data_IF_940936212726
#
_entry.id   IF_940936212726
#
_cell.length_a   1.000
_cell.length_b   1.000
_cell.length_c   1.000
_cell.angle_alpha   90.00
_cell.angle_beta   90.00
_cell.angle_gamma   90.00
#
_symmetry.space_group_name_H-M   'P 1'
#
loop_
_entity.id
_entity.type
_entity.pdbx_description
1 polymer ?
#
# COMPACT_ATOMS: atom_id res chain seq x y z
N UNK A 1 16.01 0.92 4.33
CA UNK A 1 16.94 1.47 5.58
C UNK A 1 16.10 1.16 6.60
N UNK A 2 16.69 1.07 8.09
CA UNK A 2 16.35 1.21 9.31
C UNK A 2 16.69 2.31 9.99
N UNK A 3 15.80 3.08 10.09
CA UNK A 3 16.24 4.38 10.64
C UNK A 3 16.76 4.50 12.40
N UNK A 4 17.57 5.12 12.24
CA UNK A 4 17.73 5.48 13.99
C UNK A 4 16.89 6.17 14.73
N UNK A 5 16.34 5.42 15.87
CA UNK A 5 15.35 5.91 16.74
C UNK A 5 15.86 7.33 17.83
N UNK A 6 15.14 8.33 17.43
CA UNK A 6 15.90 9.48 18.13
C UNK A 6 14.59 10.18 19.21
N UNK A 7 15.15 10.79 20.21
CA UNK A 7 14.35 10.90 20.97
C UNK A 7 13.59 12.57 20.41
N UNK A 8 12.28 12.53 20.60
CA UNK A 8 11.32 13.39 20.37
C UNK A 8 12.00 14.94 20.26
N UNK A 9 12.22 15.74 19.48
CA UNK A 9 12.57 17.14 19.16
C UNK A 9 11.68 18.01 19.71
N UNK A 10 12.04 19.02 21.03
CA UNK A 10 11.96 20.09 21.03
C UNK A 10 12.81 20.70 21.14
N UNK A 11 12.22 22.27 20.55
CA UNK A 11 12.98 23.49 19.37
C UNK A 11 12.52 24.59 20.98
N UNK A 12 11.47 24.62 21.63
CA UNK A 12 11.82 25.23 22.88
C UNK A 12 10.90 25.20 24.16
N UNK A 13 11.30 25.25 25.15
CA UNK A 13 10.64 24.58 26.24
C UNK A 13 9.07 25.41 26.57
N UNK A 14 8.41 24.18 27.29
CA UNK A 14 6.93 25.06 26.90
C UNK A 14 6.28 24.85 28.21
N UNK A 15 7.14 24.37 29.19
CA UNK A 15 6.47 24.21 30.86
C UNK A 15 5.84 25.47 30.97
N UNK A 16 4.70 25.40 31.25
CA UNK A 16 3.71 25.98 32.07
C UNK A 16 4.58 27.12 32.65
N UNK A 17 4.69 26.22 34.16
CA UNK A 17 5.02 26.52 35.77
C UNK A 17 6.57 27.28 35.35
N UNK A 18 7.33 26.43 34.59
CA UNK A 18 8.79 27.59 34.56
C UNK A 18 8.32 29.07 33.80
N UNK A 19 7.77 29.09 32.99
CA UNK A 19 7.63 30.15 32.26
C UNK A 19 7.21 31.18 33.16
N UNK A 20 5.72 30.69 34.20
CA UNK A 20 5.11 31.62 35.15
C UNK A 20 6.40 32.17 35.98
N UNK A 21 6.73 30.86 36.51
CA UNK A 21 8.19 31.42 37.22
C UNK A 21 8.70 32.43 36.99
N UNK A 22 9.19 32.25 35.50
CA UNK A 22 10.24 33.27 34.65
C UNK A 22 9.81 34.54 34.72
N UNK A 23 8.70 34.54 34.57
CA UNK A 23 7.90 35.83 34.41
C UNK A 23 7.77 37.40 35.44
N UNK A 24 7.16 35.33 36.31
CA UNK A 24 7.32 36.77 38.01
C UNK A 24 8.22 36.80 38.44
N UNK A 25 9.83 36.24 38.43
CA UNK A 25 11.11 36.12 39.08
C UNK A 25 11.46 37.45 38.06
N UNK A 26 11.44 37.76 37.03
CA UNK A 26 12.08 38.92 36.62
C UNK A 26 11.46 39.97 36.48
N UNK A 27 9.89 40.54 37.13
CA UNK A 27 9.38 41.41 37.24
C UNK A 27 9.85 41.76 38.80
N UNK A 28 9.89 40.95 39.67
CA UNK A 28 9.85 40.74 41.08
C UNK A 28 12.01 41.33 41.18
N UNK A 29 12.48 40.95 40.13
CA UNK A 29 14.00 41.05 40.24
C UNK A 29 14.45 42.50 39.77
N UNK A 30 13.67 43.21 38.78
CA UNK A 30 13.50 44.37 38.28
C UNK A 30 12.92 45.65 38.75
N UNK A 31 11.83 45.25 39.75
CA UNK A 31 11.23 46.27 40.79
C UNK A 31 11.65 46.10 41.88
N UNK A 32 12.48 44.95 42.45
CA UNK A 32 12.74 45.04 43.93
C UNK A 32 11.41 44.78 44.72
N UNK A 33 10.01 44.71 44.49
CA UNK A 33 8.62 43.91 45.11
C UNK A 33 8.44 42.42 44.63
N UNK A 34 8.16 41.92 45.58
CA UNK A 34 7.17 40.37 45.91
C UNK A 34 6.11 40.34 45.61
N UNK A 35 5.74 39.37 44.69
CA UNK A 35 4.31 39.39 44.36
C UNK A 35 3.45 38.57 45.25
N UNK A 36 2.77 38.86 45.75
CA UNK A 36 1.65 37.52 46.54
C UNK A 36 0.90 36.83 45.77
N UNK A 37 0.23 35.92 45.96
CA UNK A 37 -0.64 35.06 45.47
C UNK A 37 -1.71 35.73 44.56
N UNK A 38 -2.78 36.45 45.87
CA UNK A 38 -3.93 37.38 44.89
C UNK A 38 -3.31 38.68 44.46
N UNK A 39 -1.67 38.88 44.56
CA UNK A 39 -1.82 40.38 43.65
C UNK A 39 -2.82 40.53 42.59
N UNK A 40 -3.11 41.37 42.12
CA UNK A 40 -3.65 42.03 40.39
C UNK A 40 -2.33 42.17 39.61
N UNK A 41 -1.09 42.32 40.16
CA UNK A 41 -0.50 42.71 39.07
C UNK A 41 0.27 40.86 38.81
N UNK A 42 0.31 39.92 40.06
CA UNK A 42 0.59 38.68 39.36
C UNK A 42 -0.24 37.82 38.53
N UNK A 43 -1.74 38.03 38.84
CA UNK A 43 -2.97 37.44 37.86
C UNK A 43 -2.40 37.83 36.06
N UNK A 44 -2.34 39.38 36.41
CA UNK A 44 -2.01 40.23 34.86
C UNK A 44 -0.72 39.33 34.30
N UNK A 45 0.66 39.33 35.14
CA UNK A 45 1.54 38.52 34.23
C UNK A 45 1.40 36.80 34.07
N UNK A 46 0.70 36.43 34.98
CA UNK A 46 0.12 34.94 34.66
C UNK A 46 -0.55 34.88 33.51
N UNK A 47 -1.44 35.99 33.30
CA UNK A 47 -2.36 35.93 31.54
C UNK A 47 -1.48 36.23 30.74
N UNK A 48 -0.17 36.98 30.47
CA UNK A 48 0.55 36.76 29.51
C UNK A 48 1.66 35.67 29.76
N UNK A 49 1.80 34.74 30.69
CA UNK A 49 2.59 33.78 30.78
C UNK A 49 1.69 32.63 29.98
N UNK A 50 0.50 32.83 30.01
CA UNK A 50 -0.51 31.53 29.48
C UNK A 50 0.13 32.09 27.89
N UNK A 51 -0.32 33.43 27.19
CA UNK A 51 0.14 34.21 25.40
C UNK A 51 1.18 32.99 25.37
N UNK A 52 2.60 33.45 26.61
CA UNK A 52 3.67 32.74 26.15
C UNK A 52 3.78 31.53 25.90
N UNK A 53 2.88 30.65 26.85
CA UNK A 53 2.83 29.35 26.46
C UNK A 53 2.20 28.40 25.07
N UNK A 54 1.31 29.62 24.85
CA UNK A 54 0.82 29.15 23.18
C UNK A 54 1.81 29.52 22.10
N UNK A 55 2.31 30.65 22.46
CA UNK A 55 3.07 30.97 21.39
C UNK A 55 4.36 30.06 20.90
N UNK A 56 4.93 29.34 22.35
CA UNK A 56 5.84 28.52 22.21
C UNK A 56 5.33 27.25 21.81
N UNK A 57 4.32 27.04 21.98
CA UNK A 57 3.48 25.84 21.43
C UNK A 57 3.36 25.96 19.89
N UNK A 58 2.75 26.98 19.39
CA UNK A 58 3.10 27.28 18.35
C UNK A 58 4.45 27.07 17.54
N UNK A 59 5.12 28.15 18.19
CA UNK A 59 6.37 28.20 17.66
C UNK A 59 7.48 26.39 17.77
N UNK A 60 6.65 25.61 18.57
CA UNK A 60 7.12 24.40 18.84
C UNK A 60 6.60 23.51 17.51
N UNK A 61 5.31 23.90 17.30
CA UNK A 61 4.19 23.36 16.19
C UNK A 61 4.90 23.16 14.46
N UNK A 62 5.10 24.70 14.00
CA UNK A 62 5.54 25.36 13.25
C UNK A 62 7.03 25.12 12.97
N UNK A 63 7.77 24.85 14.00
CA UNK A 63 9.40 24.21 13.66
C UNK A 63 9.32 22.61 12.87
N UNK A 64 8.68 22.17 13.85
CA UNK A 64 8.19 21.01 13.96
C UNK A 64 7.82 20.14 12.85
N UNK A 65 6.91 21.20 11.76
CA UNK A 65 6.82 20.98 10.55
C UNK A 65 7.07 21.17 9.59
N UNK A 66 8.27 22.01 9.48
CA UNK A 66 9.76 22.23 8.51
C UNK A 66 10.15 21.08 8.12
N UNK A 67 10.16 20.00 9.50
CA UNK A 67 11.00 18.83 9.14
C UNK A 67 9.95 17.56 8.62
N UNK A 68 10.42 16.92 7.70
CA UNK A 68 9.84 15.77 6.88
C UNK A 68 8.99 14.98 8.02
N UNK A 69 9.21 15.02 8.76
CA UNK A 69 8.92 13.39 9.84
C UNK A 69 7.69 13.78 10.64
N UNK A 70 7.71 14.90 10.63
CA UNK A 70 6.02 15.57 11.36
C UNK A 70 5.59 16.67 10.64
N UNK A 71 5.99 17.05 9.08
CA UNK A 71 4.92 17.56 8.34
C UNK A 71 3.69 16.88 7.97
N UNK A 72 2.66 17.37 7.75
CA UNK A 72 1.52 16.95 6.98
C UNK A 72 0.74 17.78 6.34
N UNK A 73 -0.62 17.35 5.97
CA UNK A 73 -1.47 17.75 4.86
C UNK A 73 -0.33 19.07 3.77
N UNK A 74 -0.84 20.49 3.85
CA UNK A 74 -0.78 21.43 2.56
C UNK A 74 1.02 21.51 2.69
N UNK A 75 1.87 21.24 3.85
CA UNK A 75 2.86 21.64 4.11
C UNK A 75 3.39 20.58 4.08
N UNK A 76 3.07 19.01 4.21
CA UNK A 76 3.99 18.06 3.70
C UNK A 76 3.86 18.05 1.90
N UNK A 77 2.82 18.40 1.11
CA UNK A 77 2.24 18.76 0.03
C UNK A 77 3.08 19.70 -0.96
N UNK A 78 3.56 20.97 -0.38
CA UNK A 78 4.83 21.77 -0.67
C UNK A 78 6.12 21.30 -0.27
N UNK A 79 6.58 20.54 0.77
CA UNK A 79 7.65 19.67 1.08
C UNK A 79 8.07 18.88 -0.61
N UNK A 80 7.19 18.08 -0.47
CA UNK A 80 6.97 17.24 -2.18
C UNK A 80 7.33 17.93 -3.56
N UNK A 81 6.36 18.75 -3.56
CA UNK A 81 6.68 19.66 -4.82
C UNK A 81 8.20 20.33 -4.92
N UNK A 82 8.96 20.27 -3.78
CA UNK A 82 9.95 20.90 -3.77
C UNK A 82 10.74 19.81 -4.45
N UNK A 83 10.47 18.96 -3.90
CA UNK A 83 11.32 17.15 -4.27
C UNK A 83 11.03 16.52 -5.46
N UNK A 84 10.18 17.49 -6.70
CA UNK A 84 9.55 16.28 -7.67
C UNK A 84 8.13 15.21 -7.33
N UNK A 85 7.79 15.87 -6.77
CA UNK A 85 6.88 14.63 -5.77
C UNK A 85 5.28 15.37 -5.54
N UNK A 86 4.23 14.94 -6.12
CA UNK A 86 2.91 15.10 -6.34
C UNK A 86 2.35 14.02 -5.45
N UNK A 87 0.94 14.57 -5.11
CA UNK A 87 0.37 13.70 -4.22
C UNK A 87 -0.35 13.18 -5.16
N UNK A 88 -0.47 11.57 -4.74
CA UNK A 88 -1.23 11.17 -5.93
C UNK A 88 -2.95 11.49 -5.56
N UNK A 89 -3.83 11.83 -6.58
CA UNK A 89 -5.40 11.53 -6.32
C UNK A 89 -6.36 10.60 -6.09
N UNK A 90 -7.24 10.41 -5.33
CA UNK A 90 -8.21 9.44 -5.58
C UNK A 90 -8.45 8.51 -7.50
N UNK A 91 -8.77 7.57 -7.40
CA UNK A 91 -8.72 6.88 -8.85
C UNK A 91 -10.03 6.14 -8.64
N UNK A 92 -10.75 6.22 -9.49
CA UNK A 92 -12.06 5.14 -9.93
C UNK A 92 -11.95 3.85 -9.93
N UNK A 93 -12.14 2.32 -9.58
CA UNK A 93 -12.60 1.77 -10.23
C UNK A 93 -12.36 1.62 -11.71
N UNK A 94 -11.41 0.63 -12.29
CA UNK A 94 -12.12 0.09 -13.50
C UNK A 94 -12.53 -1.45 -13.46
N UNK A 95 -13.37 -1.46 -14.68
CA UNK A 95 -13.30 -2.81 -15.12
C UNK A 95 -13.81 -2.96 -16.60
N UNK A 96 -13.40 -3.94 -17.36
CA UNK A 96 -13.81 -4.88 -18.38
C UNK A 96 -15.34 -5.14 -19.00
N UNK A 97 -16.32 -4.84 -19.56
CA UNK A 97 -17.47 -4.64 -19.61
C UNK A 97 -18.07 -5.46 -21.02
N UNK A 98 -18.19 -6.70 -20.84
CA UNK A 98 -18.67 -7.54 -22.35
C UNK A 98 -20.16 -7.16 -22.61
N UNK A 99 -20.78 -6.61 -24.16
CA UNK A 99 -21.92 -6.85 -24.51
C UNK A 99 -22.33 -7.61 -25.28
N UNK A 100 -23.54 -7.95 -25.71
CA UNK A 100 -23.97 -9.31 -25.81
C UNK A 100 -25.00 -8.83 -26.59
N UNK A 101 -25.13 -9.30 -28.23
CA UNK A 101 -25.87 -8.83 -29.09
C UNK A 101 -27.22 -10.07 -29.00
N UNK A 102 -28.42 -9.47 -29.29
CA UNK A 102 -29.32 -11.00 -29.38
C UNK A 102 -29.78 -11.42 -30.32
N UNK A 103 -28.89 -11.16 -31.45
CA UNK A 103 -28.85 -11.73 -33.08
C UNK A 103 -27.48 -11.44 -33.51
N UNK A 104 -27.07 -12.28 -34.30
CA UNK A 104 -25.54 -11.35 -35.56
C UNK A 104 -26.43 -10.66 -36.54
N UNK A 105 -26.12 -9.55 -36.55
CA UNK A 105 -26.35 -8.51 -37.06
C UNK A 105 -25.62 -8.40 -38.48
N UNK A 106 -25.94 -7.88 -39.81
CA UNK A 106 -25.49 -7.83 -41.02
C UNK A 106 -24.91 -6.26 -41.22
N UNK A 107 -24.78 -5.41 -40.00
CA UNK A 107 -24.32 -4.23 -40.06
C UNK A 107 -23.94 -4.27 -38.49
N UNK A 108 -22.61 -3.65 -38.49
CA UNK A 108 -21.69 -3.03 -37.34
C UNK A 108 -23.00 -2.34 -36.06
N UNK A 109 -22.46 -2.52 -35.21
CA UNK A 109 -23.71 -2.05 -34.03
C UNK A 109 -22.70 -1.21 -33.46
N UNK A 110 -22.68 0.05 -32.75
CA UNK A 110 -21.70 1.02 -31.87
C UNK A 110 -22.68 1.36 -30.35
N UNK A 111 -21.55 0.96 -29.60
CA UNK A 111 -21.50 1.00 -28.31
C UNK A 111 -21.02 2.41 -27.87
N UNK A 112 -21.86 3.96 -27.90
CA UNK A 112 -21.25 4.67 -27.19
C UNK A 112 -20.46 5.40 -26.04
N UNK A 113 -19.31 6.28 -25.82
CA UNK A 113 -18.54 6.33 -24.76
C UNK A 113 -19.66 7.21 -23.90
N UNK A 114 -19.61 6.73 -22.54
CA UNK A 114 -20.95 7.18 -21.26
C UNK A 114 -21.46 5.59 -21.21
N UNK A 115 -22.01 4.61 -21.81
CA UNK A 115 -22.55 3.89 -21.49
C UNK A 115 -23.01 3.43 -20.12
N UNK A 116 -23.95 3.74 -19.49
CA UNK A 116 -24.53 3.46 -18.05
C UNK A 116 -24.69 1.67 -17.90
N UNK A 117 -24.11 1.14 -16.86
CA UNK A 117 -23.93 -0.06 -16.46
C UNK A 117 -24.42 -0.09 -15.21
N UNK A 118 -24.97 -0.75 -14.37
CA UNK A 118 -25.24 -0.62 -12.90
C UNK A 118 -25.16 -1.95 -12.50
N UNK A 119 -24.80 -1.86 -10.97
CA UNK A 119 -25.13 -3.48 -10.43
C UNK A 119 -26.22 -4.14 -10.20
N UNK A 120 -26.23 -5.44 -10.35
CA UNK A 120 -27.29 -6.50 -10.19
C UNK A 120 -28.07 -6.44 -8.31
N UNK A 121 -28.72 -5.99 -8.01
CA UNK A 121 -28.91 -5.68 -6.74
C UNK A 121 -28.53 -4.52 -5.85
N UNK A 122 -27.90 -3.40 -6.75
CA UNK A 122 -27.86 -2.05 -6.05
C UNK A 122 -28.36 -0.56 -5.87
N UNK A 123 -28.75 0.25 -5.35
CA UNK A 123 -29.88 0.90 -5.27
C UNK A 123 -29.44 1.96 -6.42
N UNK A 124 -28.58 1.60 -7.66
CA UNK A 124 -28.60 2.31 -8.35
C UNK A 124 -27.47 3.32 -8.77
N UNK A 125 -27.34 3.41 -7.17
CA UNK A 125 -25.66 4.86 -6.76
C UNK A 125 -24.52 4.89 -7.16
N UNK A 126 -24.04 3.24 -7.40
CA UNK A 126 -22.91 2.94 -8.18
C UNK A 126 -23.42 2.49 -9.43
N UNK A 127 -22.88 2.74 -10.93
CA UNK A 127 -22.54 2.29 -12.00
C UNK A 127 -21.53 2.96 -12.80
N UNK A 128 -20.89 1.92 -13.46
CA UNK A 128 -19.65 2.24 -14.23
C UNK A 128 -19.80 2.84 -15.73
N UNK A 129 -19.15 3.33 -16.53
CA UNK A 129 -19.35 4.31 -18.01
C UNK A 129 -18.75 3.88 -18.79
N UNK A 130 -18.96 3.21 -19.57
CA UNK A 130 -17.99 2.72 -20.78
C UNK A 130 -16.89 4.57 -21.38
N UNK A 131 -15.51 3.95 -20.92
CA UNK A 131 -14.14 5.40 -21.23
C UNK A 131 -14.14 5.25 -22.89
N UNK A 132 -14.75 4.53 -23.79
CA UNK A 132 -14.44 4.52 -25.20
C UNK A 132 -15.56 3.95 -25.96
N UNK A 133 -15.66 4.32 -27.62
CA UNK A 133 -16.64 4.15 -28.47
C UNK A 133 -16.00 2.73 -28.75
N UNK A 134 -17.06 1.46 -29.11
CA UNK A 134 -16.61 0.44 -29.09
C UNK A 134 -17.90 0.02 -30.61
N UNK A 135 -17.49 -0.81 -31.40
CA UNK A 135 -17.95 -1.41 -32.62
C UNK A 135 -17.97 -3.24 -32.53
N UNK A 136 -19.45 -3.85 -32.46
CA UNK A 136 -19.23 -5.09 -33.00
C UNK A 136 -19.32 -5.07 -34.25
N UNK A 137 -18.32 -5.90 -34.96
CA UNK A 137 -18.43 -5.95 -36.19
C UNK A 137 -19.55 -6.67 -36.83
N UNK A 138 -19.98 -6.54 -38.26
CA UNK A 138 -21.06 -7.30 -38.82
C UNK A 138 -20.71 -8.82 -38.67
N UNK A 139 -21.76 -9.98 -37.89
CA UNK A 139 -21.73 -11.08 -38.40
C UNK A 139 -21.15 -11.58 -36.43
N UNK A 140 -20.39 -10.57 -36.03
CA UNK A 140 -20.28 -10.44 -34.33
C UNK A 140 -21.65 -10.54 -33.66
N UNK A 141 -21.38 -10.73 -31.99
CA UNK A 141 -22.33 -11.31 -31.34
C UNK A 141 -21.87 -10.39 -29.86
N UNK A 142 -20.46 -9.91 -30.02
CA UNK A 142 -19.85 -10.08 -28.36
C UNK A 142 -19.02 -8.68 -29.20
N UNK A 143 -18.99 -7.48 -27.83
CA UNK A 143 -18.05 -6.52 -27.95
C UNK A 143 -17.10 -5.89 -26.79
N UNK A 144 -16.50 -5.96 -26.16
CA UNK A 144 -15.34 -5.31 -25.13
C UNK A 144 -14.87 -4.43 -24.92
N UNK A 145 -15.12 -3.81 -24.20
CA UNK A 145 -14.94 -2.29 -23.43
C UNK A 145 -14.72 -1.96 -22.27
N UNK A 146 -13.45 -0.76 -21.85
CA UNK A 146 -13.45 -0.35 -20.87
C UNK A 146 -14.60 0.43 -19.96
N UNK A 147 -14.61 0.57 -18.74
CA UNK A 147 -15.46 1.14 -17.82
C UNK A 147 -15.11 1.65 -16.62
N UNK A 148 -15.43 3.07 -16.02
CA UNK A 148 -14.94 3.28 -15.00
C UNK A 148 -15.85 3.74 -14.01
N UNK A 149 -15.61 3.17 -12.71
CA UNK A 149 -17.09 3.51 -11.90
C UNK A 149 -17.20 4.95 -11.72
N UNK A 150 -18.11 5.86 -11.35
CA UNK A 150 -18.80 6.88 -11.16
C UNK A 150 -18.43 7.65 -9.57
N UNK A 151 -18.09 6.36 -8.64
CA UNK A 151 -17.50 6.96 -7.53
C UNK A 151 -16.25 6.91 -7.50
N UNK A 152 -15.28 7.81 -7.19
CA UNK A 152 -14.41 7.87 -6.58
C UNK A 152 -14.17 7.09 -5.37
N UNK A 153 -12.62 6.72 -5.42
CA UNK A 153 -12.12 5.48 -4.37
C UNK A 153 -12.49 3.91 -4.25
N UNK A 154 -12.43 3.30 -3.01
CA UNK A 154 -12.66 2.06 -2.93
C UNK A 154 -13.76 0.94 -3.31
N UNK A 155 -15.31 2.59 -3.52
CA UNK A 155 -16.48 1.83 -3.43
C UNK A 155 -16.72 0.76 -4.64
N UNK A 156 -16.23 1.12 -5.76
CA UNK A 156 -16.20 0.46 -7.19
C UNK A 156 -15.75 -0.89 -6.60
N UNK A 157 -15.12 -1.21 -5.91
CA UNK A 157 -13.57 -2.00 -6.43
C UNK A 157 -14.60 -4.00 -5.63
N UNK A 158 -14.37 -4.89 -6.14
CA UNK A 158 -14.29 -6.50 -5.94
C UNK A 158 -15.83 -7.04 -6.31
N UNK A 159 -16.40 -5.94 -7.37
CA UNK A 159 -17.14 -6.86 -8.13
C UNK A 159 -17.09 -8.19 -8.82
N UNK A 160 -17.55 -8.76 -8.29
CA UNK A 160 -16.92 -10.16 -9.48
C UNK A 160 -17.48 -10.31 -10.37
N UNK A 161 -17.22 -10.91 -11.89
CA UNK A 161 -17.79 -11.42 -13.31
C UNK A 161 -19.05 -11.70 -13.28
N UNK A 162 -19.72 -10.95 -13.30
CA UNK A 162 -21.69 -11.02 -14.27
C UNK A 162 -22.53 -10.42 -12.87
N UNK A 163 -21.68 -9.90 -11.77
CA UNK A 163 -22.29 -8.31 -10.87
C UNK A 163 -22.59 -7.39 -11.68
N UNK A 164 -21.75 -6.64 -12.50
CA UNK A 164 -22.37 -5.82 -13.33
C UNK A 164 -23.19 -5.90 -14.53
N UNK A 165 -24.39 -6.18 -14.75
CA UNK A 165 -25.20 -6.41 -15.48
C UNK A 165 -26.49 -5.47 -15.84
N UNK A 166 -26.81 -4.62 -14.95
CA UNK A 166 -28.12 -3.87 -15.33
C UNK A 166 -27.47 -2.92 -16.15
N UNK A 167 -28.33 -2.70 -17.69
CA UNK A 167 -28.02 -2.11 -18.51
C UNK A 167 -29.05 -0.45 -18.20
N UNK A 168 -28.47 0.61 -17.62
CA UNK A 168 -29.04 1.74 -17.63
C UNK A 168 -29.56 2.60 -18.92
N UNK A 169 -28.63 2.28 -19.87
CA UNK A 169 -28.95 3.78 -20.94
C UNK A 169 -28.99 2.14 -22.43
N UNK A 170 -30.64 2.18 -22.44
CA UNK A 170 -31.25 1.34 -23.66
C UNK A 170 -30.46 0.94 -24.56
N UNK A 171 -29.61 0.39 -25.32
CA UNK A 171 -28.98 0.23 -26.93
C UNK A 171 -30.03 -0.29 -27.51
N UNK A 172 -29.86 0.14 -28.66
CA UNK A 172 -30.99 -1.42 -29.80
C UNK A 172 -29.72 -2.56 -29.81
N UNK A 173 -30.60 -3.67 -29.74
CA UNK A 173 -30.54 -5.08 -30.13
C UNK A 173 -29.32 -5.37 -29.13
N UNK A 174 -28.65 -4.82 -28.14
CA UNK A 174 -28.30 -5.29 -27.28
C UNK A 174 -28.78 -6.40 -26.07
N UNK A 175 -28.43 -7.08 -25.44
CA UNK A 175 -29.38 -8.34 -25.15
C UNK A 175 -29.11 -8.14 -24.01
N UNK A 176 -27.83 -7.93 -23.31
CA UNK A 176 -26.88 -8.49 -21.93
C UNK A 176 -25.75 -7.43 -21.82
N UNK A 177 -25.09 -7.03 -20.97
CA UNK A 177 -23.55 -6.89 -20.93
C UNK A 177 -23.50 -7.60 -19.40
N UNK A 178 -22.18 -8.06 -19.59
CA UNK A 178 -21.64 -8.04 -17.70
C UNK A 178 -20.25 -7.91 -17.84
N UNK A 179 -19.53 -7.60 -17.08
CA UNK A 179 -18.56 -7.25 -16.38
C UNK A 179 -17.29 -8.53 -16.42
N UNK A 180 -16.41 -8.61 -17.51
CA UNK A 180 -15.44 -9.84 -17.42
C UNK A 180 -14.33 -10.05 -16.59
N UNK A 181 -14.20 -8.99 -16.15
CA UNK A 181 -12.85 -8.65 -14.87
C UNK A 181 -13.90 -8.30 -13.31
N UNK A 182 -13.16 -8.86 -12.21
CA UNK A 182 -13.37 -8.00 -11.38
C UNK A 182 -12.84 -6.71 -11.07
N UNK A 183 -14.02 -5.80 -11.36
CA UNK A 183 -13.56 -4.36 -10.92
C UNK A 183 -12.55 -3.80 -9.83
N UNK A 184 -11.44 -3.18 -9.92
CA UNK A 184 -10.36 -2.68 -9.21
C UNK A 184 -9.83 -1.64 -9.56
N UNK A 185 -8.74 -1.08 -9.24
CA UNK A 185 -7.93 0.42 -9.29
C UNK A 185 -8.26 1.22 -8.71
N UNK A 186 -9.55 1.32 -8.15
CA UNK A 186 -10.35 2.46 -7.15
C UNK A 186 -9.40 2.58 -5.83
N UNK A 187 -8.99 4.27 -5.23
CA UNK A 187 -8.26 4.01 -4.11
C UNK A 187 -8.49 5.56 -3.90
N UNK A 188 -8.35 5.73 -2.45
CA UNK A 188 -8.39 7.16 -1.62
C UNK A 188 -7.64 8.03 -2.14
N UNK A 189 -7.50 9.05 -1.81
CA UNK A 189 -6.15 9.85 -1.94
C UNK A 189 -5.15 9.44 -1.21
N UNK A 190 -3.85 9.83 -1.90
CA UNK A 190 -2.74 9.03 -1.19
C UNK A 190 -2.60 9.55 0.44
N UNK A 191 -2.69 8.98 1.39
CA UNK A 191 -2.10 9.48 3.04
C UNK A 191 -0.91 9.78 3.25
N UNK A 192 -0.98 11.05 3.97
CA UNK A 192 0.33 11.66 4.97
C UNK A 192 1.86 10.57 5.29
N UNK A 193 1.18 9.56 5.80
CA UNK A 193 2.33 8.39 5.73
C UNK A 193 2.79 7.94 4.18
N UNK A 194 2.24 7.53 3.54
CA UNK A 194 2.46 6.94 2.38
C UNK A 194 3.14 7.98 1.48
N UNK A 195 2.71 9.37 1.30
CA UNK A 195 3.11 10.41 0.76
C UNK A 195 4.50 10.40 1.47
N UNK A 196 4.71 10.89 3.05
CA UNK A 196 5.86 11.35 3.02
C UNK A 196 7.14 10.22 2.92
N UNK A 197 6.85 8.83 2.93
CA UNK A 197 7.39 8.04 2.34
C UNK A 197 8.14 8.18 0.72
N UNK A 198 7.10 8.82 -0.24
CA UNK A 198 7.73 8.69 -1.26
C UNK A 198 8.45 10.00 -1.49
N UNK A 199 8.38 11.05 -0.60
CA UNK A 199 8.63 12.16 -0.98
C UNK A 199 10.36 12.23 0.13
N UNK A 200 10.84 10.69 1.07
CA UNK A 200 12.07 10.55 1.14
C UNK A 200 12.72 9.68 0.23
N UNK A 201 12.09 8.98 -0.61
CA UNK A 201 12.65 8.13 -1.36
C UNK A 201 13.08 8.76 -2.87
N UNK A 202 12.28 10.30 -3.10
CA UNK A 202 12.94 11.16 -4.47
C UNK A 202 13.96 11.27 -4.14
N UNK A 203 14.63 11.61 -3.53
CA UNK A 203 16.30 11.74 -3.94
C UNK A 203 16.86 10.29 -4.95
N UNK A 204 16.29 9.29 -4.92
CA UNK A 204 16.85 8.11 -5.89
C UNK A 204 16.95 8.43 -7.06
N UNK A 205 15.55 9.00 -7.22
CA UNK A 205 15.54 9.27 -9.01
C UNK A 205 16.42 10.52 -9.41
N UNK A 206 17.06 11.21 -8.44
CA UNK A 206 17.90 12.42 -9.08
C UNK A 206 19.69 11.87 -9.86
N UNK A 207 19.68 10.69 -9.63
CA UNK A 207 20.81 10.20 -10.13
C UNK A 207 20.62 9.71 -11.38
N UNK A 208 21.73 10.68 -12.18
CA UNK A 208 21.98 10.18 -13.64
C UNK A 208 22.99 9.15 -14.32
N UNK A 209 23.87 8.67 -13.12
CA UNK A 209 24.44 7.70 -13.17
C UNK A 209 23.58 5.66 -13.08
N UNK A 210 22.25 5.98 -13.37
CA UNK A 210 21.39 4.86 -12.94
C UNK A 210 21.60 3.88 -11.78
N UNK A 211 22.27 4.18 -10.54
CA UNK A 211 22.09 3.46 -9.02
C UNK A 211 20.92 2.72 -9.24
N UNK A 212 21.23 1.84 -8.56
CA UNK A 212 20.23 0.30 -8.45
C UNK A 212 18.67 1.21 -8.01
N UNK A 213 18.60 1.71 -6.97
CA UNK A 213 17.57 2.66 -6.04
C UNK A 213 16.81 3.42 -7.03
N UNK A 214 17.68 4.19 -8.13
CA UNK A 214 16.95 5.00 -9.28
C UNK A 214 15.73 3.76 -10.11
N UNK A 215 16.34 2.97 -10.23
CA UNK A 215 15.44 1.99 -11.24
C UNK A 215 14.39 1.95 -10.04
N UNK A 216 14.47 0.85 -8.84
CA UNK A 216 13.96 0.20 -7.89
C UNK A 216 12.63 1.39 -7.55
N UNK A 217 12.92 2.92 -7.71
CA UNK A 217 12.15 4.22 -7.19
C UNK A 217 10.79 3.73 -8.72
N UNK A 218 11.46 3.88 -9.66
CA UNK A 218 11.00 4.15 -10.99
C UNK A 218 9.68 3.33 -11.18
N UNK A 219 10.21 2.17 -10.87
CA UNK A 219 9.41 0.65 -11.28
C UNK A 219 8.09 0.93 -10.33
N UNK A 220 8.77 0.78 -9.04
CA UNK A 220 7.56 1.35 -8.28
C UNK A 220 7.03 2.55 -8.31
N UNK A 221 7.26 3.38 -9.59
CA UNK A 221 6.11 4.57 -9.49
C UNK A 221 5.16 3.86 -10.58
N UNK A 222 5.63 3.34 -11.24
CA UNK A 222 4.52 2.73 -12.38
C UNK A 222 3.00 2.21 -11.83
N UNK A 223 3.40 1.60 -10.64
CA UNK A 223 1.77 1.34 -10.34
C UNK A 223 1.87 0.64 -8.58
N UNK A 224 0.85 1.28 -7.74
CA UNK A 224 0.98 0.75 -6.75
C UNK A 224 0.74 -0.58 -5.95
N UNK A 225 0.28 -1.29 -6.89
CA UNK A 225 0.20 -2.74 -7.06
C UNK A 225 1.92 -3.73 -6.75
N UNK A 226 2.84 -2.70 -7.41
CA UNK A 226 4.19 -3.24 -7.23
C UNK A 226 4.67 -2.79 -5.32
N UNK A 227 4.67 -4.53 -4.81
CA UNK A 227 5.27 -4.16 -3.40
C UNK A 227 6.74 -4.59 -3.39
N UNK A 228 7.57 -4.81 -4.14
CA UNK A 228 8.72 -5.22 -3.98
C UNK A 228 9.60 -4.64 -5.36
N UNK A 229 10.88 -4.64 -5.58
CA UNK A 229 11.69 -4.46 -7.08
C UNK A 229 12.80 -4.66 -6.52
N UNK A 230 13.65 -5.73 -7.70
CA UNK A 230 14.72 -5.57 -7.45
C UNK A 230 15.69 -5.95 -8.52
N UNK A 231 16.48 -4.78 -9.07
CA UNK A 231 17.55 -4.11 -9.60
C UNK A 231 18.86 -4.65 -9.80
N UNK A 232 19.72 -5.15 -10.97
CA UNK A 232 20.82 -5.63 -10.70
C UNK A 232 21.39 -5.58 -12.07
N UNK A 233 23.01 -5.49 -12.29
CA UNK A 233 23.14 -5.44 -13.54
C UNK A 233 24.05 -6.91 -13.87
N UNK A 234 23.47 -7.44 -14.53
CA UNK A 234 24.24 -8.83 -14.89
C UNK A 234 25.67 -8.80 -15.57
N UNK A 235 25.80 -8.12 -16.29
CA UNK A 235 26.91 -7.39 -17.07
C UNK A 235 26.71 -6.09 -17.51
N UNK A 236 28.51 -5.23 -17.95
CA UNK A 236 28.39 -4.16 -17.76
C UNK A 236 27.30 -3.32 -19.48
N UNK A 237 26.42 -2.48 -18.60
CA UNK A 237 25.74 -1.71 -19.58
C UNK A 237 23.75 -2.82 -19.77
N UNK A 238 23.96 -3.83 -19.20
CA UNK A 238 22.73 -4.26 -19.17
C UNK A 238 21.91 -3.89 -17.38
N UNK A 239 20.89 -4.11 -17.15
CA UNK A 239 19.90 -3.65 -16.44
C UNK A 239 18.81 -4.58 -16.63
N UNK A 240 18.94 -5.19 -15.05
CA UNK A 240 17.35 -6.18 -14.97
C UNK A 240 16.84 -5.52 -13.90
N UNK A 241 15.57 -5.68 -14.27
CA UNK A 241 14.65 -5.52 -13.29
C UNK A 241 13.59 -6.38 -12.77
N UNK A 242 13.71 -6.59 -11.78
CA UNK A 242 12.65 -7.70 -10.78
C UNK A 242 11.36 -7.31 -9.98
N UNK A 243 10.31 -6.93 -10.64
CA UNK A 243 9.17 -6.06 -9.98
C UNK A 243 8.38 -7.80 -9.02
N UNK A 244 7.60 -7.14 -7.80
CA UNK A 244 7.06 -8.27 -6.74
C UNK A 244 5.82 -7.49 -6.64
N UNK A 245 4.29 -8.17 -6.93
CA UNK A 245 2.89 -7.72 -6.70
C UNK A 245 2.92 -8.13 -4.92
N UNK A 246 1.88 -6.89 -4.67
CA UNK A 246 1.36 -7.13 -3.37
C UNK A 246 0.91 -8.53 -3.36
N UNK A 247 0.87 -9.09 -2.15
CA UNK A 247 0.33 -10.48 -1.88
C UNK A 247 1.38 -11.48 -2.82
N UNK A 248 2.60 -11.26 -3.12
CA UNK A 248 3.60 -12.13 -3.43
C UNK A 248 2.98 -12.65 -4.90
N UNK A 249 2.06 -11.87 -5.96
CA UNK A 249 1.67 -12.54 -6.80
C UNK A 249 3.18 -12.13 -7.65
N UNK A 250 3.17 -13.10 -8.78
CA UNK A 250 4.11 -12.83 -10.04
C UNK A 250 3.19 -11.67 -11.02
N UNK A 251 3.78 -10.48 -11.23
CA UNK A 251 3.52 -9.49 -12.28
C UNK A 251 3.30 -10.68 -13.52
N UNK A 252 1.53 -10.32 -14.25
CA UNK A 252 1.62 -10.61 -15.98
C UNK A 252 2.01 -9.29 -16.38
N UNK A 253 2.50 -10.03 -17.69
CA UNK A 253 3.00 -9.06 -18.79
C UNK A 253 2.63 -7.90 -18.96
N UNK A 254 1.47 -7.64 -18.77
CA UNK A 254 1.42 -6.00 -19.34
C UNK A 254 1.85 -5.05 -17.92
N UNK A 255 2.27 -5.77 -16.81
CA UNK A 255 2.55 -5.07 -15.58
C UNK A 255 4.04 -4.55 -16.05
N UNK A 256 4.58 -5.88 -16.65
CA UNK A 256 5.98 -6.41 -16.41
C UNK A 256 6.19 -4.83 -17.99
N UNK A 257 5.34 -4.68 -19.31
CA UNK A 257 5.54 -3.72 -20.22
C UNK A 257 4.98 -2.45 -20.35
N UNK A 258 4.19 -2.18 -18.67
CA UNK A 258 4.17 -0.90 -18.17
C UNK A 258 5.62 -0.73 -17.57
N UNK A 259 6.37 -1.25 -16.50
CA UNK A 259 7.15 -0.85 -15.82
C UNK A 259 8.29 -0.83 -17.33
N UNK A 260 8.81 -1.85 -18.26
CA UNK A 260 9.47 -1.37 -19.15
C UNK A 260 9.01 0.26 -20.30
N UNK A 261 7.96 -0.10 -20.39
CA UNK A 261 7.93 1.70 -20.88
C UNK A 261 8.20 2.81 -19.86
N UNK A 262 8.18 2.82 -19.36
CA UNK A 262 8.55 3.97 -17.95
C UNK A 262 9.76 3.91 -17.90
N UNK A 263 10.67 2.86 -17.76
CA UNK A 263 11.79 2.78 -17.48
C UNK A 263 12.83 2.84 -18.61
N UNK A 264 12.02 2.58 -20.16
CA UNK A 264 12.58 3.16 -21.13
C UNK A 264 13.09 4.72 -21.74
N UNK A 265 12.35 5.44 -20.86
CA UNK A 265 12.39 6.68 -21.54
C UNK A 265 13.84 7.52 -20.80
N UNK A 266 14.30 8.58 -21.78
CA UNK A 266 15.50 8.60 -22.22
C UNK A 266 15.79 10.24 -20.60
N UNK A 267 15.14 10.36 -20.54
CA UNK A 267 14.70 11.35 -19.08
C UNK A 267 15.20 10.58 -17.89
N UNK A 268 14.82 9.18 -18.00
CA UNK A 268 15.43 7.94 -16.30
C UNK A 268 16.09 7.34 -16.56
N UNK A 269 16.50 6.54 -17.62
CA UNK A 269 18.30 5.38 -17.96
C UNK A 269 18.85 6.31 -18.59
N UNK A 270 20.33 6.13 -17.93
CA UNK A 270 21.41 6.42 -18.88
C UNK A 270 21.36 5.81 -20.39
N UNK A 271 22.67 6.75 -20.79
CA UNK A 271 22.49 6.22 -22.40
C UNK A 271 23.30 5.14 -23.04
N UNK A 272 23.92 4.83 -22.00
CA UNK A 272 24.61 3.43 -22.31
C UNK A 272 23.34 1.84 -21.78
N UNK A 273 22.41 2.09 -21.26
CA UNK A 273 21.63 0.88 -20.43
C UNK A 273 20.49 0.44 -20.80
N UNK A 274 21.02 -0.52 -21.07
CA UNK A 274 19.94 -1.67 -22.06
C UNK A 274 18.89 -2.03 -20.53
N UNK A 275 17.89 -1.44 -20.15
CA UNK A 275 17.07 -2.21 -18.88
C UNK A 275 16.13 -3.56 -19.90
N UNK A 276 16.11 -3.98 -18.91
CA UNK A 276 15.36 -5.25 -19.35
C UNK A 276 14.42 -5.96 -17.91
N UNK A 277 13.24 -5.53 -18.06
CA UNK A 277 11.97 -6.44 -17.17
C UNK A 277 11.79 -7.84 -17.24
N UNK A 278 11.91 -8.49 -15.87
CA UNK A 278 11.52 -9.87 -16.17
C UNK A 278 10.41 -10.29 -14.87
N UNK A 279 9.80 -11.28 -15.39
CA UNK A 279 9.52 -11.77 -13.63
C UNK A 279 10.56 -12.55 -12.99
N UNK A 280 9.74 -12.55 -11.53
CA UNK A 280 10.60 -13.49 -10.70
C UNK A 280 9.94 -14.74 -10.71
N UNK A 281 11.25 -15.88 -10.71
CA UNK A 281 10.75 -17.16 -10.80
C UNK A 281 10.32 -17.83 -9.44
N UNK A 282 9.48 -18.34 -9.51
CA UNK A 282 8.79 -18.98 -8.71
C UNK A 282 9.43 -20.27 -7.83
N UNK A 283 9.92 -20.51 -6.86
CA UNK A 283 9.95 -21.30 -5.98
C UNK A 283 9.10 -21.97 -4.83
N UNK A 284 8.34 -23.45 -5.38
CA UNK A 284 6.88 -23.97 -4.53
C UNK A 284 8.06 -24.41 -3.53
N UNK A 285 7.14 -24.30 -2.13
CA UNK A 285 7.15 -25.13 -1.33
C UNK A 285 6.42 -25.04 -0.48
N UNK A 286 5.76 -26.90 0.08
CA UNK A 286 4.78 -27.39 1.03
C UNK A 286 5.05 -26.87 2.25
N UNK A 287 3.96 -26.31 3.13
CA UNK A 287 3.90 -26.14 4.73
C UNK A 287 2.92 -27.13 5.20
N UNK A 288 4.01 -28.13 6.12
CA UNK A 288 3.52 -29.87 6.68
C UNK A 288 3.91 -29.52 8.21
N UNK A 289 3.28 -29.43 9.06
CA UNK A 289 3.40 -29.58 10.39
C UNK A 289 2.16 -29.99 11.10
N UNK A 290 3.29 -30.85 12.31
CA UNK A 290 1.65 -31.34 13.16
C UNK A 290 2.46 -30.15 14.44
N UNK A 291 1.12 -30.16 15.04
CA UNK A 291 1.56 -29.54 16.49
C UNK A 291 0.67 -29.77 17.87
N UNK A 292 0.98 -29.90 19.19
CA UNK A 292 0.28 -30.34 20.32
C UNK A 292 0.21 -29.02 21.06
N UNK A 293 -1.12 -29.07 21.60
CA UNK A 293 -1.18 -27.78 22.71
C UNK A 293 -0.66 -28.38 24.26
N UNK A 294 -0.65 -27.46 25.45
CA UNK A 294 -0.64 -28.14 26.84
C UNK A 294 -2.32 -28.55 27.27
N UNK A 295 -1.61 -29.47 27.87
CA UNK A 295 -3.04 -30.33 29.00
C UNK A 295 -3.54 -29.15 29.53
N UNK A 296 -3.28 -28.48 30.29
CA UNK A 296 -3.39 -27.25 31.18
C UNK A 296 -4.61 -26.19 30.12
N UNK A 297 -3.76 -26.44 29.00
CA UNK A 297 -4.73 -25.43 27.91
C UNK A 297 -6.34 -26.03 26.83
N UNK A 298 -6.51 -26.95 27.86
CA UNK A 298 -7.46 -27.90 27.52
C UNK A 298 -9.12 -27.39 26.77
N UNK A 299 -9.37 -26.45 27.67
CA UNK A 299 -10.42 -25.64 27.08
C UNK A 299 -10.18 -24.05 25.96
N UNK A 300 -8.95 -24.38 25.67
CA UNK A 300 -8.66 -23.07 24.32
C UNK A 300 -8.28 -23.74 23.21
N UNK A 301 -8.09 -25.31 23.07
CA UNK A 301 -7.80 -26.08 21.84
C UNK A 301 -8.58 -25.30 20.81
N UNK A 302 -9.95 -25.02 20.79
CA UNK A 302 -10.58 -24.43 19.35
C UNK A 302 -10.00 -23.15 18.92
N UNK A 303 -9.87 -22.20 20.04
CA UNK A 303 -9.45 -21.06 19.59
C UNK A 303 -7.77 -21.01 18.86
N UNK A 304 -6.91 -21.74 20.10
CA UNK A 304 -5.58 -21.98 19.83
C UNK A 304 -5.29 -22.85 18.27
N UNK A 305 -6.21 -23.85 17.91
CA UNK A 305 -6.37 -24.34 16.76
C UNK A 305 -6.70 -23.12 15.40
N UNK A 306 -7.13 -22.41 15.39
CA UNK A 306 -7.89 -21.62 14.70
C UNK A 306 -6.71 -20.19 14.64
N UNK A 307 -6.23 -19.84 15.86
CA UNK A 307 -4.56 -19.25 15.80
C UNK A 307 -3.85 -19.56 14.77
N UNK A 308 -3.48 -20.87 15.29
CA UNK A 308 -2.45 -21.51 14.64
C UNK A 308 -2.67 -21.64 12.80
N UNK A 309 -3.93 -22.25 12.35
CA UNK A 309 -4.45 -21.67 10.84
C UNK A 309 -3.86 -20.19 10.54
N UNK A 310 -4.29 -19.35 11.59
CA UNK A 310 -3.91 -17.58 10.58
C UNK A 310 -2.35 -17.35 10.94
N UNK A 311 -2.01 -17.60 12.33
CA UNK A 311 -0.08 -18.05 12.21
C UNK A 311 0.37 -18.37 10.84
N UNK A 312 -0.31 -19.32 10.48
CA UNK A 312 0.47 -20.44 8.85
C UNK A 312 0.33 -19.65 8.33
N UNK A 313 -1.04 -18.89 7.96
CA UNK A 313 -1.24 -18.97 6.94
C UNK A 313 -0.43 -17.25 6.85
N UNK A 314 -0.21 -16.18 7.87
CA UNK A 314 0.45 -14.93 7.85
C UNK A 314 2.15 -15.13 7.51
N UNK A 315 2.60 -16.76 7.93
CA UNK A 315 3.99 -16.78 7.61
C UNK A 315 3.90 -17.06 5.86
N UNK A 316 2.85 -17.34 5.74
CA UNK A 316 2.93 -18.19 4.13
C UNK A 316 3.22 -16.22 3.76
N UNK A 317 2.13 -15.97 3.67
CA UNK A 317 2.08 -14.30 2.99
C UNK A 317 3.37 -13.47 3.51
N UNK A 318 3.76 -13.67 4.52
CA UNK A 318 5.14 -13.06 4.87
C UNK A 318 6.50 -13.65 3.51
N UNK A 319 6.68 -14.92 3.91
CA UNK A 319 7.11 -15.49 3.05
C UNK A 319 7.41 -15.40 1.70
N UNK A 320 5.95 -14.66 0.69
CA UNK A 320 5.34 -14.28 -0.53
C UNK A 320 6.33 -12.98 -0.53
N UNK A 321 6.42 -12.10 0.69
CA UNK A 321 5.94 -10.57 0.07
C UNK A 321 7.33 -9.45 0.25
N UNK A 322 8.37 -10.75 0.20
CA UNK A 322 9.96 -10.31 -0.76
C UNK A 322 10.79 -10.88 -1.22
N UNK A 323 11.32 -10.56 -2.31
CA UNK A 323 12.01 -11.29 -3.60
C UNK A 323 13.16 -11.80 -2.66
N UNK A 324 13.79 -12.60 -3.13
CA UNK A 324 15.05 -13.43 -2.35
C UNK A 324 15.36 -13.62 -0.97
N UNK A 325 13.99 -13.85 -0.09
CA UNK A 325 13.77 -14.44 1.14
C UNK A 325 13.63 -15.38 1.04
N UNK A 326 15.01 -16.08 2.28
CA UNK A 326 14.98 -17.67 2.10
C UNK A 326 14.10 -18.43 3.11
N UNK A 327 13.41 -19.37 2.88
CA UNK A 327 12.50 -20.09 3.18
C UNK A 327 13.25 -20.35 4.61
N UNK A 328 12.67 -20.72 5.65
CA UNK A 328 13.05 -20.35 7.10
C UNK A 328 12.13 -20.94 7.63
N UNK A 329 12.03 -22.54 8.33
CA UNK A 329 11.19 -23.00 9.27
C UNK A 329 11.30 -22.57 10.44
N UNK A 330 12.72 -21.78 10.88
CA UNK A 330 12.76 -21.62 12.27
C UNK A 330 11.10 -20.47 12.68
N UNK A 331 10.90 -19.56 11.48
CA UNK A 331 10.34 -18.85 11.46
C UNK A 331 8.69 -19.14 12.18
N UNK A 332 8.22 -20.01 11.20
CA UNK A 332 7.46 -20.83 11.25
C UNK A 332 7.07 -21.59 12.14
N UNK A 333 8.19 -22.20 12.37
CA UNK A 333 7.83 -22.90 14.54
C UNK A 333 7.68 -21.54 15.10
N UNK A 334 8.23 -20.39 15.35
CA UNK A 334 8.09 -19.45 16.24
C UNK A 334 6.59 -18.94 16.87
N UNK A 335 6.07 -18.69 15.07
CA UNK A 335 4.71 -18.32 14.79
C UNK A 335 4.04 -19.22 15.24
N UNK A 336 3.75 -20.29 14.95
CA UNK A 336 3.30 -21.29 15.72
C UNK A 336 3.03 -21.77 16.85
N UNK A 337 4.29 -21.38 17.54
CA UNK A 337 4.38 -21.25 19.15
C UNK A 337 3.58 -20.34 19.71
N UNK A 338 4.22 -18.97 19.44
CA UNK A 338 3.12 -17.56 19.18
C UNK A 338 1.66 -17.76 19.62
N UNK A 339 1.37 -18.44 18.79
CA UNK A 339 -0.27 -18.32 18.50
C UNK A 339 -1.39 -19.88 19.48
N UNK A 340 0.24 -20.06 20.39
CA UNK A 340 -0.19 -20.87 21.60
C UNK A 340 0.34 -22.46 21.33
N UNK A 341 0.80 -23.40 20.37
CA UNK A 341 1.54 -24.30 20.62
C UNK A 341 2.55 -24.73 21.55
N UNK A 342 2.69 -25.92 21.98
CA UNK A 342 3.48 -26.41 22.83
C UNK A 342 4.75 -26.40 22.66
N UNK A 343 4.35 -27.83 21.28
CA UNK A 343 5.39 -27.94 20.79
C UNK A 343 5.17 -28.44 19.20
N UNK A 344 6.19 -28.04 18.42
CA UNK A 344 5.82 -28.05 16.97
C UNK A 344 6.91 -28.74 15.89
N UNK A 345 6.00 -29.68 14.85
CA UNK A 345 6.68 -30.36 14.36
C UNK A 345 6.78 -30.64 12.72
N UNK A 346 7.75 -29.49 12.32
CA UNK A 346 7.38 -29.46 10.54
C UNK A 346 8.27 -30.45 10.14
N UNK A 347 7.84 -30.71 9.05
CA UNK A 347 8.07 -31.88 7.79
C UNK A 347 8.13 -30.96 7.14
N UNK A 348 7.38 -29.99 6.91
CA UNK A 348 8.11 -28.65 5.56
C UNK A 348 7.58 -27.57 6.08
N UNK A 349 8.23 -26.76 5.26
CA UNK A 349 9.47 -26.21 4.63
C UNK A 349 10.44 -26.93 5.12
N UNK A 350 11.63 -27.01 4.36
CA UNK A 350 13.23 -27.44 4.96
C UNK A 350 13.54 -25.80 4.42
N UNK A 351 14.88 -25.77 5.18
CA UNK A 351 15.73 -24.46 4.84
C UNK A 351 16.46 -24.47 3.37
N UNK A 352 15.91 -23.73 2.77
CA UNK A 352 16.00 -23.19 0.93
C UNK A 352 16.23 -21.55 1.14
N UNK A 353 17.33 -21.72 0.51
CA UNK A 353 17.83 -20.05 0.33
C UNK A 353 17.64 -19.90 -1.23
N UNK A 354 17.58 -18.38 -1.15
CA UNK A 354 16.44 -18.25 -2.82
C UNK A 354 17.53 -16.66 -2.83
N UNK A 355 17.28 -16.94 -4.05
CA UNK A 355 18.49 -16.07 -4.80
C UNK A 355 17.31 -14.67 -5.10
N UNK A 356 18.03 -13.44 -5.28
CA UNK A 356 17.16 -12.15 -5.08
C UNK A 356 16.28 -11.77 -6.90
N UNK A 357 16.60 -12.82 -7.48
CA UNK A 357 15.29 -13.42 -8.41
C UNK A 357 14.27 -14.09 -8.13
N UNK A 358 14.16 -14.64 -7.15
CA UNK A 358 13.41 -15.98 -7.15
C UNK A 358 12.57 -15.67 -5.64
N UNK A 359 11.06 -15.50 -5.93
CA UNK A 359 10.36 -15.95 -4.68
C UNK A 359 9.13 -17.29 -4.31
N UNK A 360 9.35 -17.23 -2.98
CA UNK A 360 8.85 -18.66 -2.59
C UNK A 360 7.13 -18.33 -3.29
N UNK A 361 6.98 -19.16 -3.14
CA UNK A 361 5.29 -19.44 -3.39
C UNK A 361 4.93 -20.47 -3.02
N UNK A 362 3.93 -20.67 -2.01
CA UNK A 362 3.16 -21.71 -1.36
C UNK A 362 2.61 -22.99 -2.26
N UNK A 363 2.62 -24.14 -1.77
CA UNK A 363 2.25 -25.11 -2.52
C UNK A 363 1.38 -25.85 -1.30
N UNK A 364 1.49 -27.07 -1.26
CA UNK A 364 0.07 -27.68 -0.44
C UNK A 364 0.07 -27.61 1.08
N UNK A 365 -0.38 -27.40 1.75
CA UNK A 365 -0.41 -26.68 3.01
C UNK A 365 -1.45 -27.82 4.07
N UNK A 366 -0.68 -28.45 5.03
CA UNK A 366 -1.50 -29.85 5.94
C UNK A 366 -0.59 -29.43 7.03
N UNK A 367 -2.02 -29.10 7.89
CA UNK A 367 -1.67 -28.45 9.43
C UNK A 367 -2.55 -29.88 10.10
N UNK A 368 -1.90 -31.03 10.76
CA UNK A 368 -2.35 -31.52 11.62
C UNK A 368 -2.02 -31.07 13.40
N UNK A 369 -3.06 -31.46 13.89
CA UNK A 369 -3.46 -30.98 15.38
C UNK A 369 -2.66 -32.76 16.31
N UNK A 370 -1.65 -32.83 16.74
CA UNK A 370 -1.30 -33.95 17.44
C UNK A 370 -2.01 -34.09 18.83
N UNK A 371 -2.65 -33.66 18.87
CA UNK A 371 -3.45 -33.99 20.58
C UNK A 371 -2.68 -32.95 21.81
N UNK A 372 -3.24 -33.12 22.93
CA UNK A 372 -3.12 -32.80 24.36
C UNK A 372 -1.69 -33.07 24.58
N UNK A 373 -0.50 -32.77 25.04
CA UNK A 373 0.41 -33.41 26.22
C UNK A 373 0.70 -32.47 27.25
N UNK A 374 1.13 -33.22 28.23
CA UNK A 374 1.93 -32.78 29.54
C UNK A 374 3.18 -31.63 29.59
N UNK A 375 3.19 -30.81 30.02
CA UNK A 375 3.86 -29.90 30.27
C UNK A 375 5.80 -29.96 30.86
#
# INVERSE_FOLDING_TARGET
MLYADLPEIQFVAEEAADIQRNVIAIYEGLTGRTLQPADPVRLFLSSLAVLIVQQRVLINQTAKGNLLRYASGVLLDHMGAFQGSERLPASSAITTLQFTLSIPLLAVTSIPAGTRVGILGGDGSIYFATTEYVEIPAGATTGTVTAICSSLGTGGNGFLPGQINVLMDQLPFVQSVINSTISSGGSAEETDEAFRDRIRAAPDSYSTAGPQGAYEFWAKSTSAAILDVHAYSPDDGKVTIVPLLIGGQIPGQDILDAVSEILDDRGIRPLTDQVKVIAPTPESYNTTVTYYISRSRASEVSSIQAAVTTAIADYQLWQKSKLGRHINPSELITRVMEAGALRVVPTAPVYTALTMTQIAQEGTTTITYGGLVDD
#
